data_IF_508117482552
#
_entry.id   IF_508117482552
#
_cell.length_a   1.000
_cell.length_b   1.000
_cell.length_c   1.000
_cell.angle_alpha   90.00
_cell.angle_beta   90.00
_cell.angle_gamma   90.00
#
_symmetry.space_group_name_H-M   'P 1'
#
loop_
_entity.id
_entity.type
_entity.pdbx_description
1 polymer ?
#
# COMPACT_ATOMS: atom_id res chain seq x y z
N UNK A 1 -37.60 -10.41 -4.90
CA UNK A 1 -36.85 -10.51 -3.86
C UNK A 1 -35.36 -11.31 -4.70
N UNK A 2 -34.29 -10.32 -4.86
CA UNK A 2 -33.09 -10.71 -5.71
C UNK A 2 -32.11 -11.50 -5.03
N UNK A 3 -32.11 -12.51 -5.21
CA UNK A 3 -31.49 -14.18 -4.76
C UNK A 3 -29.48 -13.62 -5.17
N UNK A 4 -29.11 -12.27 -5.30
CA UNK A 4 -27.86 -11.71 -5.35
C UNK A 4 -26.67 -11.63 -4.23
N UNK A 5 -27.49 -11.56 -3.04
CA UNK A 5 -26.81 -11.23 -1.97
C UNK A 5 -26.27 -11.71 -0.76
N UNK A 6 -26.97 -12.97 -0.99
CA UNK A 6 -26.91 -14.08 0.02
C UNK A 6 -25.32 -14.93 -0.02
N UNK A 7 -24.41 -14.72 -1.03
CA UNK A 7 -23.23 -15.80 -0.91
C UNK A 7 -21.81 -14.77 -0.85
N UNK A 8 -21.84 -13.79 0.19
CA UNK A 8 -21.34 -12.74 0.71
C UNK A 8 -20.72 -12.89 1.76
N UNK A 9 -21.99 -13.15 2.97
CA UNK A 9 -22.30 -12.89 4.13
C UNK A 9 -20.87 -13.90 4.74
N UNK A 10 -20.57 -15.43 4.35
CA UNK A 10 -19.70 -16.49 5.01
C UNK A 10 -18.22 -15.72 4.39
N UNK A 11 -17.92 -15.20 3.32
CA UNK A 11 -16.75 -14.96 2.91
C UNK A 11 -16.49 -13.55 3.92
N UNK A 12 -17.38 -12.78 4.32
CA UNK A 12 -17.34 -11.62 5.07
C UNK A 12 -16.89 -11.90 6.02
N UNK A 13 -16.62 -12.71 6.93
CA UNK A 13 -17.24 -13.02 8.34
C UNK A 13 -15.54 -13.70 8.60
N UNK A 14 -15.22 -15.15 7.50
CA UNK A 14 -14.34 -15.85 7.49
C UNK A 14 -12.69 -14.41 7.18
N UNK A 15 -13.08 -13.21 6.63
CA UNK A 15 -12.12 -12.29 6.49
C UNK A 15 -11.86 -11.41 7.77
N UNK A 16 -12.80 -11.21 8.66
CA UNK A 16 -12.74 -10.59 10.07
C UNK A 16 -12.37 -11.17 10.74
N UNK A 17 -12.13 -12.55 10.88
CA UNK A 17 -11.70 -13.28 11.60
C UNK A 17 -10.49 -13.47 11.73
N UNK A 18 -9.57 -13.84 10.10
CA UNK A 18 -8.24 -13.49 9.84
C UNK A 18 -7.48 -12.16 10.25
N UNK A 19 -8.24 -11.34 9.94
CA UNK A 19 -7.51 -10.02 10.34
C UNK A 19 -7.54 -10.27 11.99
N UNK A 20 -8.21 -10.89 13.04
CA UNK A 20 -8.27 -11.17 14.24
C UNK A 20 -7.49 -11.90 14.56
N UNK A 21 -6.71 -12.86 13.74
CA UNK A 21 -5.55 -13.91 13.71
C UNK A 21 -4.15 -13.19 13.70
N UNK A 22 -4.34 -12.12 13.14
CA UNK A 22 -3.08 -11.06 12.79
C UNK A 22 -2.30 -11.72 11.25
N UNK A 23 -2.89 -12.64 10.74
CA UNK A 23 -1.74 -13.26 9.31
C UNK A 23 -2.25 -11.76 8.78
N UNK A 24 -0.91 -11.51 7.95
CA UNK A 24 -0.73 -10.87 6.76
C UNK A 24 -1.73 -10.92 5.74
N UNK A 25 -2.20 -9.55 5.19
CA UNK A 25 -3.49 -9.84 4.51
C UNK A 25 -3.20 -10.56 2.86
N UNK A 26 -3.42 -11.46 2.42
CA UNK A 26 -2.95 -11.69 0.91
C UNK A 26 -2.93 -10.29 -0.06
N UNK A 27 -2.13 -10.18 -1.05
CA UNK A 27 -1.79 -9.15 -1.78
C UNK A 27 -1.49 -9.47 -2.93
N UNK A 28 -2.36 -8.21 -3.72
CA UNK A 28 -2.61 -7.95 -5.64
C UNK A 28 -1.12 -7.74 -5.71
N UNK A 29 -0.09 -8.96 -6.70
CA UNK A 29 0.76 -8.75 -7.39
C UNK A 29 1.03 -8.55 -8.46
N UNK A 30 2.52 -8.12 -8.53
CA UNK A 30 2.28 -7.87 -10.19
C UNK A 30 2.28 -8.50 -11.15
N UNK A 31 2.78 -10.12 -10.69
CA UNK A 31 2.58 -10.75 -11.55
C UNK A 31 1.26 -11.65 -11.80
N UNK A 32 0.16 -11.33 -11.20
CA UNK A 32 -1.05 -11.51 -11.25
C UNK A 32 -1.81 -9.96 -12.16
N UNK A 33 -0.99 -9.14 -12.07
CA UNK A 33 -1.56 -8.11 -12.56
C UNK A 33 -1.02 -8.08 -14.63
N UNK A 34 0.36 -8.23 -14.75
CA UNK A 34 0.80 -8.81 -15.87
C UNK A 34 0.55 -9.98 -16.71
N UNK A 35 -0.59 -11.04 -15.72
CA UNK A 35 -1.34 -11.72 -16.63
C UNK A 35 -2.95 -11.60 -16.33
N UNK A 36 -3.35 -10.29 -16.17
CA UNK A 36 -4.77 -9.25 -16.73
C UNK A 36 -5.35 -9.82 -15.69
N UNK A 37 -5.06 -10.90 -14.56
CA UNK A 37 -5.73 -11.14 -13.53
C UNK A 37 -6.70 -10.18 -12.11
N UNK A 38 -7.43 -9.71 -11.67
CA UNK A 38 -8.46 -8.83 -10.83
C UNK A 38 -7.40 -9.32 -9.38
N UNK A 39 -7.82 -8.33 -8.50
CA UNK A 39 -7.52 -8.76 -7.26
C UNK A 39 -9.17 -9.61 -6.82
N UNK A 40 -8.90 -10.57 -5.59
CA UNK A 40 -9.83 -11.40 -5.08
C UNK A 40 -10.36 -10.64 -3.72
N UNK A 41 -12.04 -10.66 -3.52
CA UNK A 41 -11.90 -10.35 -2.53
C UNK A 41 -11.12 -10.73 -0.78
N UNK A 42 -10.86 -9.76 -0.11
CA UNK A 42 -9.75 -10.00 0.82
C UNK A 42 -8.14 -9.77 0.35
N UNK A 43 -7.88 -8.99 -0.35
CA UNK A 43 -7.22 -8.71 -0.97
C UNK A 43 -6.38 -7.15 -1.07
N UNK A 44 -5.18 -6.89 -0.50
CA UNK A 44 -4.72 -5.28 -0.92
C UNK A 44 -3.90 -5.22 -2.38
N UNK A 45 -4.52 -3.88 -2.56
CA UNK A 45 -4.22 -3.39 -3.87
C UNK A 45 -4.50 -1.84 -4.05
N UNK A 46 -3.41 -1.72 -4.87
CA UNK A 46 -4.38 0.21 -5.09
C UNK A 46 -4.78 -0.03 -6.16
N UNK A 47 -5.81 1.49 -5.90
CA UNK A 47 -6.41 1.90 -6.85
C UNK A 47 -6.42 3.29 -7.45
N UNK A 48 -6.56 3.79 -8.19
CA UNK A 48 -6.63 5.39 -8.17
C UNK A 48 -7.99 6.04 -8.43
N UNK A 49 -7.79 7.24 -7.55
CA UNK A 49 -8.98 8.22 -7.21
C UNK A 49 -8.52 9.49 -7.44
N UNK A 50 -9.20 10.29 -8.70
CA UNK A 50 -8.58 12.00 -9.00
C UNK A 50 -7.69 11.97 -9.16
N UNK A 51 -6.66 11.22 -9.94
CA UNK A 51 -5.46 10.97 -10.32
C UNK A 51 -4.04 10.43 -8.74
N UNK A 52 -4.46 10.37 -7.93
CA UNK A 52 -3.93 9.97 -6.55
C UNK A 52 -4.35 8.16 -6.23
N UNK A 53 -3.11 7.20 -6.46
CA UNK A 53 -3.09 5.97 -6.14
C UNK A 53 -3.26 5.70 -4.17
N UNK A 54 -4.49 5.40 -3.96
CA UNK A 54 -4.75 4.50 -2.74
C UNK A 54 -4.66 3.14 -2.49
N UNK A 55 -4.41 3.38 -1.10
CA UNK A 55 -4.17 1.50 -0.74
C UNK A 55 -5.49 1.27 -0.46
N UNK A 56 -5.87 0.15 -0.78
CA UNK A 56 -7.62 -0.82 0.12
C UNK A 56 -7.20 -1.98 -0.22
N UNK A 57 -8.16 -2.41 0.73
CA UNK A 57 -8.64 -3.75 0.70
C UNK A 57 -9.58 -4.31 -0.14
N UNK A 58 -10.02 -5.07 -1.08
CA UNK A 58 -11.53 -5.53 -1.70
C UNK A 58 -12.03 -6.11 -0.81
N UNK A 59 -13.42 -5.41 -0.77
CA UNK A 59 -14.71 -5.94 0.19
C UNK A 59 -15.30 -6.92 -0.78
N UNK A 60 -15.65 -6.57 -1.84
CA UNK A 60 -16.55 -7.36 -3.26
C UNK A 60 -15.96 -7.12 -4.45
N UNK A 61 -16.71 -7.74 -4.92
CA UNK A 61 -16.24 -8.03 -6.07
C UNK A 61 -17.16 -8.54 -6.98
N UNK A 62 -17.80 -7.86 -8.13
CA UNK A 62 -19.19 -8.47 -8.68
C UNK A 62 -19.11 -8.11 -10.15
N UNK A 63 -20.03 -8.28 -10.87
CA UNK A 63 -19.74 -8.60 -12.81
C UNK A 63 -19.10 -6.84 -13.41
N UNK A 64 -19.57 -6.36 -13.00
CA UNK A 64 -20.00 -4.45 -12.87
C UNK A 64 -18.82 -3.95 -11.84
N UNK A 65 -18.85 -4.05 -10.65
CA UNK A 65 -17.96 -3.17 -9.65
C UNK A 65 -16.85 -4.11 -9.07
N UNK A 66 -16.27 -3.11 -8.54
CA UNK A 66 -15.17 -3.72 -7.70
C UNK A 66 -15.41 -2.78 -6.58
N UNK A 67 -15.42 -3.21 -5.29
CA UNK A 67 -15.85 -2.24 -3.95
C UNK A 67 -14.30 -2.65 -3.08
N UNK A 68 -14.02 -1.46 -2.29
CA UNK A 68 -12.70 -1.33 -1.76
C UNK A 68 -12.95 -1.16 -0.70
N UNK A 69 -12.34 -0.79 0.55
CA UNK A 69 -12.05 -0.54 1.84
C UNK A 69 -11.07 0.10 2.04
N UNK A 70 -10.75 1.79 2.58
CA UNK A 70 -9.34 2.13 2.57
C UNK A 70 -9.00 1.88 3.94
N UNK A 71 -7.45 2.58 4.08
CA UNK A 71 -7.25 2.52 5.71
C UNK A 71 -7.72 3.57 6.63
N UNK A 72 -9.17 3.86 6.00
CA UNK A 72 -9.61 5.20 6.93
C UNK A 72 -10.99 4.47 7.50
N UNK A 73 -11.52 2.93 6.77
CA UNK A 73 -12.45 2.19 6.75
C UNK A 73 -13.80 2.57 5.87
N UNK A 74 -13.16 3.32 5.17
CA UNK A 74 -14.09 4.47 3.96
C UNK A 74 -14.44 2.98 2.85
N UNK A 75 -15.91 3.06 2.35
CA UNK A 75 -16.18 2.07 0.91
C UNK A 75 -15.85 2.95 0.08
N UNK A 76 -15.25 2.46 -1.17
CA UNK A 76 -15.24 2.87 -1.96
C UNK A 76 -15.65 2.01 -3.63
N UNK A 77 -16.58 2.31 -4.11
CA UNK A 77 -17.24 1.59 -5.43
C UNK A 77 -16.70 2.28 -6.78
N UNK A 78 -16.61 1.12 -7.63
CA UNK A 78 -15.80 1.87 -8.54
C UNK A 78 -16.23 0.75 -9.44
N UNK A 79 -16.45 1.07 -10.82
CA UNK A 79 -16.80 0.21 -11.94
C UNK A 79 -15.27 -0.58 -12.51
N UNK A 80 -15.11 -1.82 -12.60
CA UNK A 80 -14.12 -2.31 -13.16
C UNK A 80 -13.77 -1.54 -14.93
N UNK A 81 -14.65 -1.06 -15.50
CA UNK A 81 -13.84 -0.71 -16.38
C UNK A 81 -13.29 1.03 -16.81
N UNK A 82 -14.02 1.30 -15.77
CA UNK A 82 -13.27 2.97 -14.92
C UNK A 82 -11.79 3.07 -14.03
N UNK A 83 -11.48 1.60 -13.61
CA UNK A 83 -11.30 1.46 -12.20
C UNK A 83 -9.95 0.95 -12.78
N UNK A 84 -8.51 1.74 -12.90
CA UNK A 84 -6.99 1.08 -12.67
C UNK A 84 -6.67 0.37 -11.17
N UNK A 85 -6.22 -0.73 -11.01
CA UNK A 85 -5.86 -0.98 -10.24
C UNK A 85 -4.53 -1.72 -10.49
N UNK A 86 -3.79 -1.50 -9.64
CA UNK A 86 -2.24 -1.25 -9.80
C UNK A 86 -1.95 -2.38 -8.17
N UNK A 87 -0.99 -3.21 -8.51
CA UNK A 87 -0.30 -3.97 -7.52
C UNK A 87 -0.06 -3.18 -6.57
N UNK A 88 0.45 -3.98 -5.26
CA UNK A 88 0.93 -3.34 -4.14
C UNK A 88 2.37 -2.71 -4.67
N UNK A 89 3.01 -1.63 -4.56
CA UNK A 89 4.39 -1.30 -4.87
C UNK A 89 5.06 -2.09 -3.79
N UNK A 90 6.28 -2.97 -4.43
CA UNK A 90 6.96 -4.22 -3.84
C UNK A 90 7.41 -3.17 -2.27
N UNK A 91 7.12 -4.36 -1.44
CA UNK A 91 7.75 -3.95 -0.19
C UNK A 91 9.34 -3.33 -0.31
N UNK A 92 9.60 -2.23 -0.01
CA UNK A 92 11.23 -1.68 -0.07
C UNK A 92 11.63 -1.80 1.16
N UNK A 93 12.87 -2.51 0.94
CA UNK A 93 13.18 -3.20 2.76
C UNK A 93 14.22 -2.24 2.98
N UNK A 94 14.41 -0.89 3.96
CA UNK A 94 14.82 0.33 3.85
C UNK A 94 16.11 -0.21 5.04
N UNK A 95 17.34 -0.02 4.60
CA UNK A 95 18.61 -0.36 5.39
C UNK A 95 18.14 0.86 6.51
N UNK A 96 18.63 0.97 7.78
CA UNK A 96 18.62 1.72 8.62
C UNK A 96 19.32 2.97 8.82
N UNK A 97 19.25 4.40 8.51
CA UNK A 97 19.88 5.36 8.78
C UNK A 97 20.63 5.37 6.87
N UNK A 98 20.06 4.67 6.07
CA UNK A 98 20.07 5.23 4.28
C UNK A 98 19.44 6.23 3.91
N UNK A 99 20.02 7.03 3.02
CA UNK A 99 19.49 8.00 2.26
C UNK A 99 18.53 7.20 0.81
N UNK A 100 17.38 8.05 1.16
CA UNK A 100 17.04 7.88 0.02
C UNK A 100 16.07 9.10 -0.28
N UNK A 101 15.51 9.28 -1.95
CA UNK A 101 14.54 10.02 -2.74
C UNK A 101 13.41 9.38 -2.71
N UNK A 102 12.16 10.32 -1.96
CA UNK A 102 10.95 9.56 -2.39
C UNK A 102 9.87 10.78 -2.63
N UNK A 103 8.76 10.17 -2.94
CA UNK A 103 7.54 11.36 -2.99
C UNK A 103 6.61 11.02 -1.80
N UNK A 104 5.67 11.97 -1.53
CA UNK A 104 4.53 12.28 -0.76
C UNK A 104 3.36 12.62 -1.07
N UNK A 105 2.29 12.26 -1.74
CA UNK A 105 1.24 12.87 -2.61
C UNK A 105 1.81 13.56 -3.73
N UNK A 106 1.35 15.26 -3.15
CA UNK A 106 1.81 15.86 -4.34
C UNK A 106 3.21 16.44 -4.14
N UNK A 107 4.23 15.99 -2.99
CA UNK A 107 5.41 16.77 -2.90
C UNK A 107 6.24 15.55 -3.13
N UNK A 108 7.33 15.67 -3.96
CA UNK A 108 7.87 15.66 -5.13
C UNK A 108 9.17 15.63 -4.50
N UNK A 109 10.25 14.49 -5.13
CA UNK A 109 11.93 14.36 -5.15
C UNK A 109 12.31 14.99 -3.32
N UNK A 110 11.53 14.27 -2.21
CA UNK A 110 11.78 14.54 -1.19
C UNK A 110 13.26 13.93 -0.87
N UNK A 111 14.23 14.36 -0.32
CA UNK A 111 15.55 13.45 0.54
C UNK A 111 15.33 13.18 1.67
N UNK A 112 15.52 12.17 2.49
CA UNK A 112 15.38 11.64 3.73
C UNK A 112 16.14 10.64 4.45
N UNK A 113 16.44 10.06 5.31
CA UNK A 113 16.82 8.98 5.90
C UNK A 113 15.79 8.36 6.48
N UNK A 114 16.41 6.79 6.40
CA UNK A 114 15.19 5.85 7.42
C UNK A 114 15.43 5.28 8.27
N UNK A 115 14.49 5.35 9.57
CA UNK A 115 14.71 4.98 11.05
C UNK A 115 13.69 4.22 11.43
N UNK A 116 13.97 3.42 12.18
CA UNK A 116 13.30 2.60 12.43
C UNK A 116 12.68 2.62 13.82
N UNK A 117 11.47 3.37 14.12
CA UNK A 117 11.39 3.47 15.05
C UNK A 117 10.93 2.31 16.42
N UNK A 118 10.79 2.96 17.28
CA UNK A 118 10.20 1.46 18.78
C UNK A 118 9.12 1.28 18.98
N UNK A 119 8.27 2.26 18.16
CA UNK A 119 6.67 2.12 18.48
C UNK A 119 6.26 1.75 17.23
N UNK A 120 6.29 2.00 16.12
CA UNK A 120 6.12 1.56 14.49
C UNK A 120 6.54 0.45 14.38
N UNK A 121 6.38 -1.13 14.40
CA UNK A 121 6.97 -2.08 13.69
C UNK A 121 7.33 -2.15 12.01
N UNK A 122 7.59 -1.12 11.43
CA UNK A 122 7.88 -0.62 10.48
C UNK A 122 8.63 0.42 10.45
N UNK A 123 9.44 0.27 9.14
CA UNK A 123 10.64 1.78 8.97
C UNK A 123 9.89 2.94 8.84
N UNK A 124 10.15 4.14 9.08
CA UNK A 124 9.79 5.51 8.69
C UNK A 124 11.03 6.31 7.70
N UNK A 125 10.92 7.19 6.86
CA UNK A 125 11.63 7.98 6.56
C UNK A 125 11.41 9.21 6.50
N UNK A 126 12.26 9.90 7.23
CA UNK A 126 12.57 10.64 7.63
C UNK A 126 12.89 12.27 6.76
N UNK A 127 12.05 13.33 6.25
CA UNK A 127 12.90 14.33 5.23
C UNK A 127 14.01 15.34 6.10
N UNK A 128 15.12 15.43 5.56
CA UNK A 128 15.63 16.03 6.11
C UNK A 128 15.76 17.54 6.51
N UNK A 129 14.69 17.76 5.06
CA UNK A 129 15.06 19.30 5.62
C UNK A 129 13.91 19.93 6.21
N UNK A 130 12.39 19.13 6.01
CA UNK A 130 11.38 19.93 6.98
C UNK A 130 11.78 18.60 8.12
N UNK A 131 12.32 18.32 8.53
CA UNK A 131 12.62 16.81 9.71
C UNK A 131 10.90 16.45 10.20
N UNK A 132 10.40 16.07 8.93
CA UNK A 132 8.79 15.51 8.93
C UNK A 132 8.82 13.44 8.68
N UNK A 133 8.54 13.10 9.70
CA UNK A 133 8.98 11.68 9.31
C UNK A 133 7.46 11.16 8.83
N UNK A 134 7.75 10.35 7.33
CA UNK A 134 6.33 9.26 7.13
C UNK A 134 6.56 7.87 6.97
N UNK A 135 5.50 7.56 7.21
CA UNK A 135 5.37 5.95 7.26
C UNK A 135 5.62 5.91 5.53
N UNK A 136 6.60 4.67 5.42
CA UNK A 136 6.61 4.02 3.99
C UNK A 136 5.44 3.67 3.32
N UNK A 137 4.42 3.41 3.96
CA UNK A 137 3.14 3.40 3.19
C UNK A 137 2.10 4.70 2.35
N UNK A 138 2.88 5.15 2.76
CA UNK A 138 2.47 7.26 2.16
C UNK A 138 3.74 7.35 1.14
N UNK A 139 4.83 6.60 1.03
CA UNK A 139 6.24 6.94 0.22
C UNK A 139 5.89 6.22 -1.54
N UNK A 140 5.89 7.30 -2.33
CA UNK A 140 6.36 6.15 -3.50
C UNK A 140 7.43 7.11 -4.28
N UNK A 141 7.53 6.46 -5.26
CA UNK A 141 8.95 6.64 -6.19
C UNK A 141 10.25 6.27 -5.47
N UNK A 142 10.32 5.84 -4.23
CA UNK A 142 11.57 5.52 -3.34
C UNK A 142 12.59 4.98 -3.66
N UNK A 143 13.40 5.93 -3.76
CA UNK A 143 15.08 5.26 -4.39
C UNK A 143 16.30 5.65 -3.71
N UNK A 144 17.26 4.40 -3.17
CA UNK A 144 18.58 4.59 -2.62
C UNK A 144 18.88 5.39 -3.11
N UNK A 145 19.81 6.34 -2.54
CA UNK A 145 20.95 7.40 -3.04
C UNK A 145 22.11 6.72 -1.88
N UNK A 146 22.26 6.91 -1.26
CA UNK A 146 23.33 6.17 -0.21
C UNK A 146 22.97 5.28 1.18
N UNK A 147 23.62 3.78 0.53
CA UNK A 147 23.60 2.87 2.04
C UNK A 147 24.42 3.61 3.15
N UNK A 148 23.41 3.59 4.40
CA UNK A 148 24.59 3.93 5.83
C UNK A 148 25.98 3.00 5.70
N UNK A 149 26.61 2.64 5.09
CA UNK A 149 27.87 2.15 4.84
C UNK A 149 28.42 2.77 4.14
N UNK A 150 28.07 3.64 3.06
CA UNK A 150 28.75 4.57 2.50
C UNK A 150 28.71 5.85 2.94
N UNK A 151 27.57 6.76 3.25
CA UNK A 151 27.91 7.93 4.38
C UNK A 151 28.66 7.92 5.46
N UNK A 152 28.83 6.63 5.79
CA UNK A 152 30.65 6.88 6.84
C UNK A 152 31.91 6.66 6.70
N UNK A 153 31.67 6.65 5.10
CA UNK A 153 33.15 6.59 4.91
C UNK A 153 33.50 8.13 4.09
N UNK A 154 32.35 8.90 4.24
CA UNK A 154 32.45 10.45 3.80
C UNK A 154 32.51 11.34 4.99
N UNK A 155 32.88 10.90 6.22
CA UNK A 155 33.48 11.47 7.42
C UNK A 155 34.83 11.26 7.85
N UNK A 156 35.84 10.64 7.59
CA UNK A 156 37.00 10.38 7.19
C UNK A 156 38.17 11.35 6.73
#
# INVERSE_FOLDING_TARGET
MNKYFERTGENKQNYIDAIKEGKAKPVFTQEMHDNGELPKVGMECCFRKRGAIEKGTVTALTERFIIFTDSFGDEHVRKKDECTIEPLPKPIELEEKGLYLFDVGNKKELVGRAYHTAFEEGPMLTNLQTNTSYSVDCCTNIQQLFTKSELNKEEV
#
